data_IF_213347326457
#
_entry.id   IF_213347326457
#
_cell.length_a   1.000
_cell.length_b   1.000
_cell.length_c   1.000
_cell.angle_alpha   90.00
_cell.angle_beta   90.00
_cell.angle_gamma   90.00
#
_symmetry.space_group_name_H-M   'P 1'
#
loop_
_entity.id
_entity.type
_entity.pdbx_description
1 polymer ?
#
# COMPACT_ATOMS: atom_id res chain seq x y z
N UNK A 1 -22.36 -0.87 3.66
CA UNK A 1 -21.38 -1.56 3.43
C UNK A 1 -20.25 -0.37 2.95
N UNK A 2 -19.18 -0.38 3.54
CA UNK A 2 -18.42 0.78 3.14
C UNK A 2 -17.41 0.39 1.64
N UNK A 3 -16.94 1.35 1.15
CA UNK A 3 -16.52 1.25 -0.07
C UNK A 3 -14.62 0.69 -0.06
N UNK A 4 -14.41 -0.50 -0.11
CA UNK A 4 -13.46 -1.65 -0.14
C UNK A 4 -12.73 -2.50 -1.51
N UNK A 5 -11.91 -1.95 -1.96
CA UNK A 5 -10.93 -2.46 -2.68
C UNK A 5 -10.01 -3.95 -2.07
N UNK A 6 -10.04 -5.43 -2.54
CA UNK A 6 -9.54 -6.13 -2.17
C UNK A 6 -8.63 -6.69 -3.19
N UNK A 7 -7.64 -6.66 -3.41
CA UNK A 7 -6.85 -7.07 -4.75
C UNK A 7 -5.64 -8.05 -4.10
N UNK A 8 -5.93 -9.77 -4.53
CA UNK A 8 -5.44 -10.41 -4.30
C UNK A 8 -4.32 -10.71 -5.32
N UNK A 9 -2.91 -11.02 -5.60
CA UNK A 9 -2.09 -11.36 -7.04
C UNK A 9 -1.24 -12.24 -6.80
N UNK A 10 -1.23 -13.59 -6.37
CA UNK A 10 -0.27 -14.66 -5.57
C UNK A 10 0.32 -15.20 -6.97
N UNK A 11 0.63 -14.83 -8.14
CA UNK A 11 0.89 -15.65 -9.27
C UNK A 11 2.47 -15.28 -9.54
N UNK A 12 3.55 -16.25 -8.79
CA UNK A 12 4.37 -16.26 -9.23
C UNK A 12 4.73 -16.95 -10.22
N UNK A 13 5.69 -16.41 -11.34
CA UNK A 13 6.99 -15.58 -10.86
C UNK A 13 6.90 -14.25 -11.38
N UNK A 14 5.06 -13.96 -11.64
CA UNK A 14 5.19 -12.78 -12.99
C UNK A 14 5.17 -11.54 -10.78
N UNK A 15 5.68 -10.27 -11.19
CA UNK A 15 5.38 -9.49 -10.05
C UNK A 15 4.45 -8.70 -10.90
N UNK A 16 3.33 -8.36 -10.29
CA UNK A 16 2.01 -7.55 -10.99
C UNK A 16 2.71 -6.56 -10.72
N UNK A 17 2.07 -5.37 -11.27
CA UNK A 17 2.82 -3.93 -11.48
C UNK A 17 1.29 -3.24 -11.67
N UNK A 18 0.47 -2.68 -10.71
CA UNK A 18 -0.06 -1.61 -10.31
C UNK A 18 0.36 -0.51 -10.29
N UNK A 19 -0.47 0.50 -11.40
CA UNK A 19 0.01 1.99 -11.47
C UNK A 19 -1.43 2.53 -10.62
N UNK A 20 -1.14 3.85 -10.06
CA UNK A 20 -2.19 4.22 -9.38
C UNK A 20 -2.48 5.88 -10.76
N UNK A 21 -1.46 5.71 -11.26
CA UNK A 21 -1.16 7.19 -12.13
C UNK A 21 -2.72 7.57 -12.88
N UNK A 22 -3.22 6.56 -13.47
CA UNK A 22 -4.36 6.80 -14.09
C UNK A 22 -5.83 7.12 -14.01
N UNK A 23 -6.01 7.08 -12.52
CA UNK A 23 -6.89 6.90 -11.94
C UNK A 23 -7.39 7.76 -10.71
N UNK A 24 -6.26 8.53 -10.60
CA UNK A 24 -6.35 9.46 -9.40
C UNK A 24 -7.30 10.70 -9.71
N UNK A 25 -8.05 10.79 -8.60
CA UNK A 25 -8.86 12.11 -8.51
C UNK A 25 -10.59 11.71 -8.70
N UNK A 26 -11.10 10.72 -8.97
CA UNK A 26 -12.60 9.89 -8.87
C UNK A 26 -12.85 8.52 -9.11
N UNK A 27 -11.99 7.79 -9.01
CA UNK A 27 -12.30 6.35 -8.15
C UNK A 27 -12.08 6.34 -7.24
N UNK A 28 -10.81 6.29 -6.35
CA UNK A 28 -10.62 6.19 -5.18
C UNK A 28 -11.15 6.87 -4.13
N UNK A 29 -11.64 8.65 -4.48
CA UNK A 29 -11.84 9.53 -3.41
C UNK A 29 -13.05 8.59 -2.40
N UNK A 30 -13.77 7.58 -2.65
CA UNK A 30 -14.66 7.44 -1.61
C UNK A 30 -14.15 5.68 -1.08
N UNK A 31 -13.19 5.30 -1.91
CA UNK A 31 -12.61 4.49 -0.86
C UNK A 31 -11.94 4.57 0.87
N UNK A 32 -12.91 3.86 1.05
CA UNK A 32 -12.67 3.34 2.51
C UNK A 32 -11.31 2.78 3.20
N UNK A 33 -11.49 1.01 2.49
CA UNK A 33 -10.16 0.22 2.85
C UNK A 33 -9.71 -0.15 1.33
N UNK A 34 -8.19 -0.31 1.69
CA UNK A 34 -7.42 -0.63 0.65
C UNK A 34 -6.75 -1.71 0.97
N UNK A 35 -6.73 -3.25 0.58
CA UNK A 35 -6.34 -4.47 0.78
C UNK A 35 -5.76 -4.72 -0.04
N UNK A 36 -4.42 -4.68 -0.20
CA UNK A 36 -3.36 -5.41 -1.35
C UNK A 36 -2.40 -6.24 -0.89
N UNK A 37 -2.37 -7.84 -1.26
CA UNK A 37 -2.15 -8.55 -1.25
C UNK A 37 -1.43 -9.75 -2.63
N UNK A 38 0.02 -9.63 -2.04
CA UNK A 38 0.78 -10.79 -2.69
C UNK A 38 2.27 -9.82 -3.65
N UNK A 39 2.41 -10.40 -4.54
CA UNK A 39 3.92 -10.02 -5.07
C UNK A 39 3.96 -8.89 -5.79
N UNK A 40 3.11 -7.52 -5.28
CA UNK A 40 2.79 -6.56 -6.26
C UNK A 40 3.98 -5.13 -6.10
N UNK A 41 4.20 -4.96 -7.46
CA UNK A 41 5.12 -3.68 -7.67
C UNK A 41 4.43 -2.48 -7.72
N UNK A 42 4.47 -1.39 -6.64
CA UNK A 42 3.08 -0.20 -6.58
C UNK A 42 4.18 0.69 -7.40
N UNK A 43 3.41 1.67 -8.36
CA UNK A 43 4.51 2.88 -8.89
C UNK A 43 3.45 3.58 -9.11
N UNK A 44 3.82 4.81 -8.65
CA UNK A 44 3.34 6.30 -8.55
C UNK A 44 3.83 7.21 -9.44
N UNK A 45 3.18 7.88 -10.30
CA UNK A 45 4.02 9.32 -11.37
C UNK A 45 3.10 10.46 -10.24
N UNK A 46 4.40 11.09 -10.30
CA UNK A 46 3.57 12.92 -9.66
C UNK A 46 2.15 13.13 -9.76
N UNK A 47 1.44 12.66 -8.98
CA UNK A 47 0.49 13.45 -8.59
C UNK A 47 -0.56 12.93 -7.00
N UNK A 48 -1.33 14.08 -6.96
CA UNK A 48 -1.98 14.54 -5.74
C UNK A 48 -3.12 13.51 -5.00
N UNK A 49 -2.85 13.01 -3.80
CA UNK A 49 -3.94 12.61 -2.49
C UNK A 49 -5.15 12.29 -3.72
N UNK A 50 -4.81 10.52 -3.85
CA UNK A 50 -5.91 9.80 -4.62
C UNK A 50 -6.70 9.21 -3.23
N UNK A 51 -6.45 9.02 -2.37
CA UNK A 51 -7.01 8.18 -0.97
C UNK A 51 -8.24 9.24 -0.05
N UNK A 52 -8.85 10.07 -0.20
CA UNK A 52 -8.61 10.94 0.77
C UNK A 52 -10.08 10.84 1.91
N UNK A 53 -10.51 9.38 1.21
CA UNK A 53 -11.23 9.07 2.57
C UNK A 53 -10.96 7.36 3.10
N UNK A 54 -9.62 7.31 2.37
CA UNK A 54 -9.32 5.88 3.02
C UNK A 54 -8.38 6.07 4.57
N UNK A 55 -9.15 4.99 5.21
CA UNK A 55 -9.09 4.97 6.69
C UNK A 55 -8.30 3.99 7.06
N UNK A 56 -8.34 2.55 6.26
CA UNK A 56 -7.21 1.52 6.41
C UNK A 56 -6.70 0.78 5.35
N UNK A 57 -5.56 1.40 5.52
CA UNK A 57 -4.67 0.52 4.20
C UNK A 57 -3.69 -1.07 4.64
N UNK A 58 -3.47 -1.95 3.95
CA UNK A 58 -3.12 -3.83 4.42
C UNK A 58 -2.61 -3.22 3.20
N UNK A 59 -1.36 -3.99 3.37
CA UNK A 59 -0.49 -4.17 2.64
C UNK A 59 0.26 -5.35 3.17
N UNK A 60 0.27 -6.35 2.47
CA UNK A 60 0.86 -7.75 2.28
C UNK A 60 1.82 -8.00 1.62
N UNK A 61 2.70 -9.09 1.67
CA UNK A 61 3.96 -9.32 0.32
C UNK A 61 4.24 -8.51 -0.80
N UNK A 62 3.32 -6.53 -0.50
CA UNK A 62 3.60 -5.89 -1.31
C UNK A 62 5.75 -5.22 -1.38
N UNK A 63 5.32 -4.91 -2.39
CA UNK A 63 6.58 -3.92 -2.70
C UNK A 63 6.93 -2.89 -3.31
N UNK A 64 7.85 -1.98 -2.69
CA UNK A 64 7.96 -0.42 -3.30
C UNK A 64 9.52 -0.17 -4.27
N UNK A 65 9.34 0.46 -5.11
CA UNK A 65 10.43 0.72 -5.88
C UNK A 65 11.77 1.59 -5.32
N UNK A 66 11.43 2.11 -3.84
CA UNK A 66 12.04 2.84 -3.25
C UNK A 66 11.49 3.29 -2.36
N UNK A 67 12.27 3.98 -0.75
CA UNK A 67 11.92 4.46 0.13
C UNK A 67 10.86 6.02 0.14
N UNK A 68 10.83 6.53 -1.10
CA UNK A 68 9.69 7.52 -1.34
C UNK A 68 8.49 7.10 -2.17
N UNK A 69 8.36 5.84 -3.01
CA UNK A 69 6.99 5.58 -3.56
C UNK A 69 6.26 5.12 -2.28
N UNK A 70 6.94 4.61 -0.88
CA UNK A 70 5.77 4.26 0.28
C UNK A 70 5.77 5.40 1.18
N UNK A 71 6.32 7.01 0.77
CA UNK A 71 6.15 8.23 1.59
C UNK A 71 4.97 8.53 0.84
N UNK A 72 5.39 8.62 -0.65
CA UNK A 72 4.14 9.01 -1.93
C UNK A 72 2.92 8.68 -1.54
N UNK A 73 2.52 7.36 -1.42
CA UNK A 73 1.59 6.82 -0.97
C UNK A 73 0.79 7.05 -0.35
N UNK A 74 1.99 6.86 1.62
CA UNK A 74 1.31 7.67 2.69
C UNK A 74 0.69 8.90 2.41
N UNK A 75 1.41 9.68 1.68
CA UNK A 75 1.08 11.52 1.37
C UNK A 75 0.11 11.35 0.64
N UNK A 76 -0.51 10.15 0.20
CA UNK A 76 -1.59 10.41 -0.71
C UNK A 76 -3.16 9.59 0.33
N UNK A 77 -3.15 9.51 1.51
CA UNK A 77 -3.57 8.88 2.26
C UNK A 77 -4.08 10.12 3.33
N UNK A 78 -4.74 11.02 3.67
CA UNK A 78 -4.14 12.17 4.70
C UNK A 78 -5.37 11.54 6.07
N UNK A 79 -6.28 10.68 5.90
CA UNK A 79 -6.77 10.75 6.91
C UNK A 79 -6.75 8.76 7.33
N UNK A 80 -5.86 8.36 7.22
CA UNK A 80 -5.27 7.22 7.32
C UNK A 80 -5.51 6.82 8.41
N UNK A 81 -6.41 6.42 9.49
CA UNK A 81 -6.24 5.86 10.94
C UNK A 81 -5.23 4.47 11.31
N UNK A 82 -5.51 3.38 9.91
CA UNK A 82 -5.27 1.84 10.14
C UNK A 82 -4.07 1.67 9.25
N UNK A 83 -3.16 0.99 9.78
CA UNK A 83 -1.70 0.68 8.63
C UNK A 83 -1.48 -0.42 8.73
N UNK A 84 -1.58 -1.78 8.25
CA UNK A 84 -0.91 -2.69 8.11
C UNK A 84 -0.08 -3.10 7.02
N UNK A 85 0.99 -3.39 7.77
CA UNK A 85 2.07 -3.92 6.65
C UNK A 85 3.17 -5.13 7.17
N UNK A 86 2.86 -5.93 5.85
CA UNK A 86 3.66 -7.20 6.12
C UNK A 86 4.98 -7.48 4.93
N UNK A 87 5.83 -7.63 5.05
CA UNK A 87 7.48 -7.38 4.56
C UNK A 87 7.47 -8.81 4.20
N UNK A 88 7.87 -9.38 3.39
CA UNK A 88 9.13 -10.49 2.89
C UNK A 88 10.78 -10.56 3.38
N UNK A 89 11.12 -11.06 3.86
CA UNK A 89 12.19 -10.87 4.53
C UNK A 89 13.30 -10.56 3.56
N UNK A 90 13.27 -11.12 2.23
CA UNK A 90 14.50 -11.34 1.00
C UNK A 90 14.19 -9.88 0.13
N UNK A 91 13.36 -9.10 1.05
CA UNK A 91 13.49 -7.98 -0.04
C UNK A 91 14.10 -6.61 0.59
N UNK A 92 15.24 -6.45 0.65
CA UNK A 92 16.15 -5.60 1.50
C UNK A 92 16.00 -4.84 2.74
N UNK A 93 16.59 -4.04 3.02
CA UNK A 93 16.49 -3.37 4.57
C UNK A 93 16.11 -1.88 3.98
N UNK A 94 14.60 -1.88 3.26
CA UNK A 94 14.56 -0.77 3.41
C UNK A 94 13.81 0.24 4.72
N UNK A 95 14.46 1.24 5.02
CA UNK A 95 14.12 1.80 6.45
C UNK A 95 12.51 2.59 5.59
N UNK A 96 11.84 2.46 6.53
CA UNK A 96 10.54 3.65 6.10
C UNK A 96 9.90 4.34 7.40
N UNK A 97 10.19 5.77 6.68
CA UNK A 97 9.39 6.87 7.61
C UNK A 97 8.14 6.70 7.21
N UNK A 98 7.17 6.98 8.49
CA UNK A 98 5.90 6.61 8.68
C UNK A 98 5.49 8.11 9.14
N UNK A 99 4.93 9.38 8.49
CA UNK A 99 4.66 10.27 8.54
C UNK A 99 3.14 10.66 7.89
N UNK A 100 2.04 10.25 9.08
CA UNK A 100 0.93 10.06 9.33
C UNK A 100 0.38 10.59 10.09
N UNK A 101 0.07 12.28 10.60
CA UNK A 101 -0.63 12.76 11.62
C UNK A 101 -1.70 12.07 12.28
N UNK A 102 -2.97 11.23 11.24
CA UNK A 102 -4.14 10.68 11.62
C UNK A 102 -4.23 9.03 12.09
N UNK A 103 -2.80 8.50 11.37
CA UNK A 103 -2.32 7.42 12.25
C UNK A 103 -2.78 7.06 13.61
N UNK A 104 -3.84 6.18 13.58
CA UNK A 104 -4.07 5.13 15.27
C UNK A 104 -3.46 4.29 15.18
N UNK A 105 -3.13 3.23 14.45
CA UNK A 105 -3.03 1.76 14.70
C UNK A 105 -1.86 1.45 13.68
N UNK A 106 -0.99 1.05 13.83
CA UNK A 106 0.26 0.38 12.99
C UNK A 106 0.36 -0.98 13.72
N UNK A 107 0.70 -1.47 12.24
CA UNK A 107 0.60 -2.92 12.60
C UNK A 107 2.12 -3.47 11.15
N UNK A 108 3.36 -3.56 11.91
CA UNK A 108 4.38 -3.83 11.45
C UNK A 108 4.65 -5.86 11.38
N UNK A 109 4.72 -6.31 10.24
CA UNK A 109 5.35 -8.00 10.74
C UNK A 109 6.34 -7.93 9.02
N UNK A 110 7.00 -9.02 9.51
CA UNK A 110 8.14 -9.94 8.76
C UNK A 110 7.89 -11.27 8.68
N UNK A 111 7.40 -11.67 7.34
CA UNK A 111 7.51 -12.91 6.93
C UNK A 111 8.31 -13.63 5.84
N UNK A 112 9.06 -14.88 6.33
CA UNK A 112 10.29 -15.34 5.91
C UNK A 112 9.79 -15.93 4.13
N UNK A 113 10.58 -15.68 3.66
CA UNK A 113 9.81 -15.88 2.10
C UNK A 113 9.78 -17.56 1.96
N UNK A 114 10.40 -18.27 2.96
CA UNK A 114 10.27 -19.90 2.68
C UNK A 114 8.81 -20.51 3.23
N UNK A 115 8.20 -19.58 3.45
CA UNK A 115 6.70 -19.97 4.10
C UNK A 115 5.46 -19.91 3.07
N UNK A 116 6.14 -19.33 1.68
CA UNK A 116 4.69 -18.70 0.50
C UNK A 116 5.25 -19.92 -0.95
#
# INVERSE_FOLDING_TARGET
>A
MLPTLDYDDYYFPNIGSLRFDQFCGRVFQTLVVLKLHGYILLKFADSPVCFLSLKSLHLNCVDFKNEESFATLLSACPVLEDLFLQRLCDVGHFLFSISVPSLQRLFLTMEQAYLC
#
